data_IF_517347147098
#
_entry.id   IF_517347147098
#
_cell.length_a   1.000
_cell.length_b   1.000
_cell.length_c   1.000
_cell.angle_alpha   90.00
_cell.angle_beta   90.00
_cell.angle_gamma   90.00
#
_symmetry.space_group_name_H-M   'P 1'
#
loop_
_entity.id
_entity.type
_entity.pdbx_description
1 polymer ?
#
# COMPACT_ATOMS: atom_id res chain seq x y z
N UNK A 1 -32.10 64.73 80.20
CA UNK A 1 -31.46 64.84 78.74
C UNK A 1 -29.94 64.30 79.00
N UNK A 2 -29.28 63.68 78.77
CA UNK A 2 -29.58 63.21 76.89
C UNK A 2 -28.59 61.36 77.20
N UNK A 3 -28.96 61.02 76.11
CA UNK A 3 -28.87 59.75 75.76
C UNK A 3 -27.37 58.99 75.38
N UNK A 4 -27.23 57.69 75.28
CA UNK A 4 -26.60 56.55 74.27
C UNK A 4 -24.82 55.72 74.90
N UNK A 5 -25.10 54.66 74.69
CA UNK A 5 -23.93 53.76 74.95
C UNK A 5 -23.02 53.68 75.37
N UNK A 6 -22.03 52.69 76.07
CA UNK A 6 -21.92 51.41 75.55
C UNK A 6 -21.25 50.40 76.59
N UNK A 7 -21.84 48.93 76.59
CA UNK A 7 -20.82 47.81 77.39
C UNK A 7 -19.68 47.86 78.54
N UNK A 8 -20.47 47.04 79.80
CA UNK A 8 -19.87 45.61 79.60
C UNK A 8 -20.62 44.68 80.19
N UNK A 9 -20.86 43.76 80.15
CA UNK A 9 -21.35 42.08 81.03
C UNK A 9 -20.88 42.21 82.20
N UNK A 10 -21.46 41.76 83.05
CA UNK A 10 -21.25 40.55 84.07
C UNK A 10 -22.57 40.78 84.99
N UNK A 11 -23.44 39.53 84.70
CA UNK A 11 -23.96 38.29 85.53
C UNK A 11 -24.56 38.53 87.13
N UNK A 12 -26.01 38.57 87.15
CA UNK A 12 -26.87 37.53 87.65
C UNK A 12 -28.74 37.42 87.36
N UNK A 13 -28.97 37.23 86.90
CA UNK A 13 -29.36 35.86 86.45
C UNK A 13 -31.21 35.87 87.16
N UNK A 14 -32.10 35.50 86.40
CA UNK A 14 -33.50 35.18 86.44
C UNK A 14 -34.74 36.01 86.57
N UNK A 15 -35.79 35.74 85.43
CA UNK A 15 -35.74 34.58 85.16
C UNK A 15 -36.81 35.02 83.70
N UNK A 16 -36.79 34.39 83.01
CA UNK A 16 -37.02 34.94 81.09
C UNK A 16 -37.81 33.74 80.92
N UNK A 17 -39.55 34.32 80.50
CA UNK A 17 -40.45 33.91 79.47
C UNK A 17 -40.17 32.62 78.80
N UNK A 18 -41.27 32.16 78.85
CA UNK A 18 -41.84 31.87 76.87
C UNK A 18 -41.38 29.77 76.52
N UNK A 19 -42.96 29.15 76.78
CA UNK A 19 -42.87 28.42 76.18
C UNK A 19 -41.40 27.13 75.32
N UNK A 20 -41.35 26.61 75.86
CA UNK A 20 -40.02 25.51 75.90
C UNK A 20 -41.20 24.16 75.58
N UNK A 21 -41.67 23.90 73.87
CA UNK A 21 -42.10 23.18 73.88
C UNK A 21 -41.23 21.97 73.37
N UNK A 22 -41.05 20.78 74.28
CA UNK A 22 -39.97 19.59 74.31
C UNK A 22 -39.84 19.09 72.44
N UNK A 23 -39.15 19.52 71.98
CA UNK A 23 -38.48 18.92 71.09
C UNK A 23 -38.29 17.76 70.72
N UNK A 24 -39.09 16.83 71.86
CA UNK A 24 -38.94 15.19 71.47
C UNK A 24 -38.98 14.97 69.92
N UNK A 25 -38.08 14.92 69.10
CA UNK A 25 -38.00 13.55 68.02
C UNK A 25 -38.79 12.46 68.04
N UNK A 26 -40.41 12.53 68.43
CA UNK A 26 -40.64 11.22 68.71
C UNK A 26 -40.36 10.35 67.05
N UNK A 27 -39.17 9.65 66.57
CA UNK A 27 -38.99 9.33 65.57
C UNK A 27 -40.01 7.97 65.63
N UNK A 28 -40.50 7.44 64.48
CA UNK A 28 -40.68 6.42 64.22
C UNK A 28 -39.87 4.77 64.65
N UNK A 29 -41.19 3.76 65.31
CA UNK A 29 -40.39 2.65 65.71
C UNK A 29 -40.46 1.85 64.92
N UNK A 30 -39.41 1.62 64.41
CA UNK A 30 -39.48 0.30 63.44
C UNK A 30 -39.16 -0.75 64.27
N UNK A 31 -40.31 -1.64 64.00
CA UNK A 31 -40.15 -3.22 64.36
C UNK A 31 -39.01 -4.26 64.81
N UNK A 32 -37.89 -3.27 63.05
CA UNK A 32 -37.30 -4.20 63.40
C UNK A 32 -35.96 -3.78 64.06
N UNK A 33 -36.00 -2.95 64.92
CA UNK A 33 -35.33 -2.11 66.15
C UNK A 33 -35.14 -2.25 66.96
N UNK A 34 -36.55 -3.46 67.39
CA UNK A 34 -36.90 -3.39 68.68
C UNK A 34 -35.98 -4.41 69.28
N UNK A 35 -35.22 -4.41 70.14
CA UNK A 35 -33.99 -5.32 70.63
C UNK A 35 -35.09 -6.21 71.52
N UNK A 36 -34.46 -7.92 71.72
CA UNK A 36 -35.34 -8.77 72.33
C UNK A 36 -35.71 -8.65 73.99
N UNK A 37 -35.19 -7.34 74.47
CA UNK A 37 -35.40 -6.93 75.60
C UNK A 37 -36.83 -5.86 75.87
N UNK A 38 -37.62 -6.14 74.82
CA UNK A 38 -38.93 -5.54 75.12
C UNK A 38 -39.65 -5.72 75.85
N UNK A 39 -40.30 -5.02 76.92
CA UNK A 39 -40.93 -5.63 77.70
C UNK A 39 -42.00 -6.64 77.41
N UNK A 40 -41.98 -7.98 78.07
CA UNK A 40 -43.58 -8.50 77.93
C UNK A 40 -45.15 -7.78 78.50
N UNK A 41 -44.85 -6.77 79.21
CA UNK A 41 -46.06 -6.25 79.59
C UNK A 41 -46.67 -5.42 78.60
N UNK A 42 -45.81 -5.02 77.57
CA UNK A 42 -45.97 -4.35 75.92
C UNK A 42 -46.85 -4.74 75.18
N UNK A 43 -46.58 -6.17 74.67
CA UNK A 43 -46.86 -7.06 73.75
C UNK A 43 -47.94 -7.47 74.62
N UNK A 44 -48.51 -8.21 75.93
CA UNK A 44 -49.68 -8.27 76.45
C UNK A 44 -50.13 -7.27 76.82
N UNK A 45 -50.20 -5.81 76.67
CA UNK A 45 -50.97 -5.12 76.48
C UNK A 45 -51.49 -4.91 75.05
N UNK A 46 -50.80 -4.74 73.91
CA UNK A 46 -51.33 -4.80 72.60
C UNK A 46 -52.00 -6.15 72.40
N UNK A 47 -51.90 -7.10 73.21
CA UNK A 47 -52.66 -8.24 72.97
C UNK A 47 -54.11 -8.43 73.90
N UNK A 48 -54.47 -7.31 74.51
CA UNK A 48 -55.67 -6.94 75.61
C UNK A 48 -56.74 -6.65 74.34
N UNK A 49 -56.53 -6.14 73.71
CA UNK A 49 -57.31 -5.62 72.37
C UNK A 49 -58.15 -4.64 73.09
N UNK A 50 -59.64 -4.61 73.31
CA UNK A 50 -59.87 -3.33 73.57
C UNK A 50 -59.95 -2.68 75.03
N UNK A 51 -59.30 -3.25 76.04
CA UNK A 51 -58.84 -3.11 77.14
C UNK A 51 -56.92 -2.61 77.26
N UNK A 52 -56.40 -2.92 75.88
CA UNK A 52 -54.90 -2.37 75.79
C UNK A 52 -54.80 -0.65 76.06
N UNK A 53 -54.00 -0.33 76.86
CA UNK A 53 -53.75 0.75 77.13
C UNK A 53 -53.46 1.95 76.09
N UNK A 54 -52.72 1.23 75.11
CA UNK A 54 -52.04 1.87 73.83
C UNK A 54 -52.99 2.16 72.87
N UNK A 55 -53.97 0.93 72.42
CA UNK A 55 -54.96 1.06 71.95
C UNK A 55 -55.78 2.22 72.44
N UNK A 56 -56.21 2.58 73.44
CA UNK A 56 -57.32 3.70 74.70
C UNK A 56 -56.44 5.12 74.10
N UNK A 57 -55.14 5.49 74.15
CA UNK A 57 -54.48 6.34 74.29
C UNK A 57 -54.21 6.42 72.48
N UNK A 58 -53.73 5.88 71.89
CA UNK A 58 -53.10 6.14 70.25
C UNK A 58 -54.31 5.09 69.23
N UNK A 59 -55.28 4.64 69.46
CA UNK A 59 -55.99 4.14 68.62
C UNK A 59 -57.41 4.68 68.60
N UNK A 60 -57.69 5.59 69.24
CA UNK A 60 -58.88 5.97 69.19
C UNK A 60 -59.02 7.79 68.80
N UNK A 61 -57.68 7.87 68.29
CA UNK A 61 -57.09 9.34 67.84
C UNK A 61 -58.33 9.87 66.99
N UNK A 62 -58.55 9.46 65.90
CA UNK A 62 -59.83 9.98 64.49
C UNK A 62 -61.04 10.01 65.64
N UNK A 63 -61.51 9.41 66.68
CA UNK A 63 -62.93 9.51 67.84
C UNK A 63 -62.97 10.42 67.95
N UNK A 64 -61.65 10.52 68.82
CA UNK A 64 -61.79 11.85 69.86
C UNK A 64 -60.91 13.87 68.59
N UNK A 65 -60.24 13.16 67.78
CA UNK A 65 -60.29 14.27 66.94
C UNK A 65 -59.89 14.09 65.32
N UNK A 66 -61.50 14.17 64.83
CA UNK A 66 -62.31 13.50 63.63
C UNK A 66 -61.33 14.35 62.36
N UNK A 67 -60.80 15.89 62.57
CA UNK A 67 -60.53 16.91 61.59
C UNK A 67 -58.70 16.62 61.61
N UNK A 68 -58.18 15.40 62.33
CA UNK A 68 -56.48 16.06 62.57
C UNK A 68 -55.87 14.24 61.65
N UNK A 69 -54.85 14.69 61.06
CA UNK A 69 -54.93 13.57 60.32
C UNK A 69 -53.77 12.26 61.25
N UNK A 70 -54.33 11.10 61.20
CA UNK A 70 -53.95 10.00 61.81
C UNK A 70 -52.18 9.81 61.77
N UNK A 71 -51.15 9.80 62.19
CA UNK A 71 -50.16 9.48 62.15
C UNK A 71 -49.69 7.74 62.29
N UNK A 72 -48.79 7.47 61.65
CA UNK A 72 -48.78 6.07 61.00
C UNK A 72 -48.12 5.25 62.74
N UNK A 73 -47.91 5.64 63.48
CA UNK A 73 -47.97 4.62 64.61
C UNK A 73 -49.36 5.00 65.34
N UNK A 74 -50.34 5.60 64.98
CA UNK A 74 -51.36 5.80 65.51
C UNK A 74 -52.53 4.49 64.50
N UNK A 75 -52.19 4.86 63.30
CA UNK A 75 -52.58 4.03 62.56
C UNK A 75 -52.38 2.53 62.34
N UNK A 76 -51.20 2.33 62.60
CA UNK A 76 -50.34 0.76 62.96
C UNK A 76 -51.16 0.47 64.53
N UNK A 77 -51.63 1.05 65.51
CA UNK A 77 -52.01 0.74 66.99
C UNK A 77 -53.07 0.45 66.57
N UNK A 78 -54.29 0.94 65.75
CA UNK A 78 -55.11 0.92 65.45
C UNK A 78 -55.88 -0.53 64.42
N UNK A 79 -54.23 -0.43 63.70
CA UNK A 79 -54.58 -1.69 62.72
C UNK A 79 -54.29 -2.77 63.09
N UNK A 80 -53.42 -2.77 64.60
CA UNK A 80 -52.27 -4.22 65.37
C UNK A 80 -53.30 -4.56 66.17
N UNK A 81 -54.33 -3.40 66.92
CA UNK A 81 -54.95 -4.05 68.38
C UNK A 81 -56.72 -3.59 67.65
N UNK A 82 -57.43 -4.32 68.14
CA UNK A 82 -58.78 -4.66 68.65
C UNK A 82 -59.48 -4.91 67.47
N UNK A 83 -60.75 -4.73 66.76
CA UNK A 83 -61.68 -5.57 65.89
C UNK A 83 -60.73 -5.65 64.67
N UNK A 84 -60.13 -4.66 63.87
CA UNK A 84 -59.37 -4.68 62.71
C UNK A 84 -58.54 -5.70 62.87
N UNK A 85 -58.22 -6.46 63.89
CA UNK A 85 -57.07 -6.93 63.86
C UNK A 85 -56.72 -8.06 63.59
N UNK A 86 -57.50 -8.81 64.13
CA UNK A 86 -57.91 -10.27 63.42
C UNK A 86 -57.85 -10.30 61.99
N UNK A 87 -58.91 -9.46 61.51
CA UNK A 87 -58.76 -9.22 59.94
C UNK A 87 -57.40 -9.20 59.28
N UNK A 88 -56.54 -8.01 59.38
CA UNK A 88 -55.02 -7.61 59.35
C UNK A 88 -54.24 -8.93 59.64
N UNK A 89 -54.24 -9.62 60.98
CA UNK A 89 -53.29 -10.94 61.06
C UNK A 89 -53.92 -12.25 60.24
N UNK A 90 -54.94 -12.23 59.66
CA UNK A 90 -55.78 -13.46 58.62
C UNK A 90 -54.97 -12.58 57.36
N UNK A 91 -55.28 -11.76 57.14
CA UNK A 91 -54.48 -11.72 55.92
C UNK A 91 -52.99 -11.48 55.61
N UNK A 92 -52.33 -10.97 56.93
CA UNK A 92 -50.85 -11.47 56.92
C UNK A 92 -50.35 -12.75 56.52
N UNK A 93 -51.73 -13.69 57.77
CA UNK A 93 -51.24 -15.46 57.32
C UNK A 93 -51.11 -15.60 55.74
N UNK A 94 -52.57 -15.20 55.08
CA UNK A 94 -52.70 -15.23 53.91
C UNK A 94 -51.68 -15.20 53.13
N UNK A 95 -51.18 -13.65 52.94
CA UNK A 95 -49.59 -13.67 52.35
C UNK A 95 -48.92 -14.53 52.70
N UNK A 96 -48.62 -14.77 53.83
CA UNK A 96 -47.11 -15.42 53.98
C UNK A 96 -47.22 -16.93 53.33
N UNK A 97 -48.65 -17.56 53.59
CA UNK A 97 -49.27 -18.28 52.75
C UNK A 97 -48.70 -18.41 51.33
N UNK A 98 -48.95 -17.86 50.63
CA UNK A 98 -49.01 -17.19 49.62
C UNK A 98 -47.57 -16.87 48.83
N UNK A 99 -46.81 -16.43 49.79
CA UNK A 99 -45.23 -16.05 49.45
C UNK A 99 -44.94 -17.44 49.42
N UNK A 100 -44.96 -18.69 50.63
CA UNK A 100 -44.43 -19.60 50.65
C UNK A 100 -44.72 -20.56 49.80
N UNK A 101 -46.19 -20.42 49.51
CA UNK A 101 -46.26 -21.30 48.07
C UNK A 101 -46.15 -21.24 46.93
N UNK A 102 -45.37 -19.41 46.28
CA UNK A 102 -44.47 -19.32 45.67
C UNK A 102 -43.23 -19.79 45.43
N UNK A 103 -42.43 -19.56 46.65
CA UNK A 103 -41.29 -19.85 47.01
C UNK A 103 -41.11 -21.19 46.77
N UNK A 104 -42.10 -22.43 47.20
CA UNK A 104 -42.40 -23.87 47.37
C UNK A 104 -42.08 -24.48 45.01
N UNK A 105 -42.99 -23.38 45.03
CA UNK A 105 -43.38 -23.87 43.32
C UNK A 105 -42.47 -23.17 42.29
N UNK A 106 -41.28 -22.02 42.52
CA UNK A 106 -39.83 -21.46 42.26
C UNK A 106 -38.84 -22.52 42.34
N UNK A 107 -39.18 -23.28 43.62
CA UNK A 107 -37.74 -24.33 43.92
C UNK A 107 -38.44 -25.91 43.43
N UNK A 108 -39.36 -26.05 43.42
CA UNK A 108 -40.17 -27.17 42.62
C UNK A 108 -39.52 -26.77 40.89
N UNK A 109 -40.21 -25.81 40.14
CA UNK A 109 -39.61 -25.84 38.74
C UNK A 109 -38.03 -25.62 38.66
N UNK A 110 -36.73 -25.22 39.62
CA UNK A 110 -35.97 -25.06 39.68
C UNK A 110 -35.17 -26.28 39.87
N UNK A 111 -35.76 -27.26 40.72
CA UNK A 111 -35.48 -28.66 40.92
C UNK A 111 -36.09 -29.75 39.39
N UNK A 112 -36.97 -29.71 39.01
CA UNK A 112 -37.29 -30.06 37.67
C UNK A 112 -36.67 -29.68 36.95
N UNK A 113 -36.21 -28.62 36.54
CA UNK A 113 -35.14 -28.51 35.59
C UNK A 113 -33.26 -28.61 35.35
N UNK A 114 -33.26 -28.92 36.62
CA UNK A 114 -32.19 -29.86 37.35
C UNK A 114 -32.11 -31.32 37.60
N UNK A 115 -33.25 -31.87 37.41
CA UNK A 115 -33.37 -33.25 37.52
C UNK A 115 -33.43 -33.66 36.09
N UNK A 116 -34.22 -32.71 35.13
CA UNK A 116 -34.36 -32.97 33.34
C UNK A 116 -33.29 -32.73 32.92
N UNK A 117 -32.20 -31.84 33.57
CA UNK A 117 -30.87 -32.00 33.52
C UNK A 117 -30.82 -30.56 31.61
N UNK A 118 -31.91 -29.96 31.55
CA UNK A 118 -32.09 -29.30 30.25
C UNK A 118 -31.08 -28.40 30.18
N UNK A 119 -31.10 -27.75 31.59
CA UNK A 119 -29.28 -26.38 31.52
C UNK A 119 -28.37 -27.12 31.00
N UNK A 120 -27.81 -27.96 31.73
CA UNK A 120 -26.63 -28.99 31.54
C UNK A 120 -26.42 -29.47 30.35
N UNK A 121 -27.56 -29.69 29.27
CA UNK A 121 -27.77 -30.11 28.28
C UNK A 121 -27.64 -28.83 27.17
N UNK A 122 -28.12 -27.98 27.46
CA UNK A 122 -27.87 -26.88 26.58
C UNK A 122 -26.74 -26.19 26.74
N UNK A 123 -25.94 -26.15 27.68
CA UNK A 123 -24.76 -25.61 28.05
C UNK A 123 -23.78 -26.52 27.16
N UNK A 124 -24.19 -28.54 27.34
CA UNK A 124 -23.18 -29.28 26.67
C UNK A 124 -23.23 -28.82 25.35
N UNK A 125 -24.13 -28.84 24.40
CA UNK A 125 -24.53 -28.69 23.14
C UNK A 125 -23.81 -27.52 22.28
N UNK A 126 -24.08 -26.13 23.16
CA UNK A 126 -23.44 -25.26 22.96
C UNK A 126 -21.59 -25.51 23.12
N UNK A 127 -21.42 -25.92 24.08
CA UNK A 127 -20.12 -25.76 24.54
C UNK A 127 -19.65 -26.68 22.79
N UNK A 128 -20.24 -27.93 22.70
CA UNK A 128 -19.84 -28.83 21.71
C UNK A 128 -20.01 -27.82 19.85
N UNK A 129 -20.69 -27.10 20.16
CA UNK A 129 -20.91 -26.63 18.61
C UNK A 129 -20.26 -25.47 19.03
N UNK A 130 -19.16 -25.37 19.63
CA UNK A 130 -18.39 -24.05 19.60
C UNK A 130 -16.64 -24.63 19.15
N UNK A 131 -16.68 -25.67 19.87
CA UNK A 131 -15.36 -26.67 19.68
C UNK A 131 -15.76 -26.93 18.35
N UNK A 132 -16.56 -27.44 17.32
CA UNK A 132 -16.72 -27.97 16.43
C UNK A 132 -16.49 -26.58 15.64
N UNK A 133 -16.67 -26.08 15.54
CA UNK A 133 -16.66 -24.40 14.94
C UNK A 133 -15.54 -24.07 14.91
N UNK A 134 -14.61 -24.14 15.85
CA UNK A 134 -13.69 -23.97 16.67
C UNK A 134 -11.94 -24.57 15.78
N UNK A 135 -13.21 -25.69 15.50
CA UNK A 135 -12.13 -26.76 14.94
C UNK A 135 -11.74 -26.35 13.35
N UNK A 136 -13.37 -26.51 12.82
CA UNK A 136 -13.29 -25.72 11.56
C UNK A 136 -12.97 -24.61 10.72
N UNK A 137 -13.15 -23.79 11.60
CA UNK A 137 -12.29 -22.07 11.51
C UNK A 137 -10.57 -23.22 11.26
N UNK A 138 -10.34 -23.56 12.19
CA UNK A 138 -8.56 -23.97 12.48
C UNK A 138 -8.59 -24.76 11.23
N UNK A 139 -9.43 -25.50 10.71
CA UNK A 139 -9.29 -25.86 9.21
C UNK A 139 -8.95 -25.17 8.16
N UNK A 140 -9.85 -24.28 8.15
CA UNK A 140 -9.70 -23.32 7.12
C UNK A 140 -9.01 -22.01 7.25
N UNK A 141 -8.21 -22.28 8.16
CA UNK A 141 -7.26 -20.95 8.48
C UNK A 141 -5.81 -21.86 8.15
N UNK A 142 -6.15 -22.77 8.16
CA UNK A 142 -4.53 -23.79 7.91
C UNK A 142 -5.04 -23.99 6.08
N UNK A 143 -6.02 -24.03 5.76
CA UNK A 143 -6.00 -24.19 3.98
C UNK A 143 -5.48 -22.90 3.38
N UNK A 144 -5.98 -22.04 3.99
CA UNK A 144 -5.68 -20.37 3.35
C UNK A 144 -4.33 -19.90 3.76
N UNK A 145 -3.47 -20.28 4.87
CA UNK A 145 -2.49 -20.33 4.94
C UNK A 145 -1.59 -21.31 3.83
N UNK A 146 -2.22 -22.16 3.88
CA UNK A 146 -1.08 -23.36 2.50
C UNK A 146 -1.52 -22.79 1.33
N UNK A 147 -2.58 -21.84 0.88
CA UNK A 147 -2.60 -21.45 -0.43
C UNK A 147 -2.49 -20.23 -0.48
N UNK A 148 -1.62 -19.38 0.39
CA UNK A 148 -0.98 -18.05 0.50
C UNK A 148 0.13 -18.12 -0.01
N UNK A 149 1.13 -19.67 0.75
CA UNK A 149 2.32 -20.62 0.83
C UNK A 149 2.67 -20.62 -0.84
N UNK A 150 1.36 -21.27 -1.56
CA UNK A 150 1.97 -21.93 -3.06
C UNK A 150 1.54 -20.26 -3.93
N UNK A 151 0.39 -19.78 -3.13
CA UNK A 151 0.50 -18.29 -4.18
C UNK A 151 2.28 -17.28 -4.01
N UNK A 152 2.51 -17.24 -2.94
CA UNK A 152 4.09 -16.91 -2.68
C UNK A 152 5.03 -17.41 -3.68
N UNK A 153 5.00 -19.11 -3.99
CA UNK A 153 5.85 -19.57 -4.74
C UNK A 153 5.84 -19.44 -6.00
N UNK A 154 4.67 -19.63 -6.13
CA UNK A 154 3.92 -18.66 -7.45
C UNK A 154 4.54 -17.82 -8.21
N UNK A 155 4.54 -16.53 -7.40
CA UNK A 155 4.89 -15.37 -7.46
C UNK A 155 6.61 -15.42 -7.39
N UNK A 156 7.55 -15.90 -6.68
CA UNK A 156 8.68 -16.15 -7.11
C UNK A 156 8.79 -16.70 -8.16
N UNK A 157 8.46 -17.81 -8.47
CA UNK A 157 8.74 -19.00 -9.88
C UNK A 157 8.21 -17.53 -10.97
N UNK A 158 7.31 -16.92 -11.37
CA UNK A 158 7.01 -15.74 -11.97
C UNK A 158 8.01 -14.71 -12.61
N UNK A 159 8.40 -14.26 -11.20
CA UNK A 159 9.81 -13.40 -11.40
C UNK A 159 10.70 -14.00 -11.72
N UNK A 160 11.36 -15.36 -11.28
CA UNK A 160 12.69 -15.40 -11.98
C UNK A 160 12.69 -15.84 -13.26
N UNK A 161 11.29 -16.28 -13.98
CA UNK A 161 11.16 -16.83 -15.21
C UNK A 161 10.94 -15.14 -15.84
N UNK A 162 10.65 -14.41 -15.88
CA UNK A 162 10.80 -12.73 -16.12
C UNK A 162 12.12 -12.68 -16.15
N UNK A 163 12.70 -12.79 -15.10
CA UNK A 163 13.71 -12.44 -14.91
C UNK A 163 14.92 -12.47 -15.92
N UNK A 164 15.39 -14.06 -16.28
CA UNK A 164 15.39 -15.10 -16.96
C UNK A 164 14.89 -14.07 -18.65
N UNK A 165 13.86 -13.73 -19.17
CA UNK A 165 13.30 -13.22 -20.17
C UNK A 165 13.88 -12.07 -20.72
N UNK A 166 13.84 -11.45 -19.60
CA UNK A 166 14.38 -9.87 -19.78
C UNK A 166 16.26 -10.19 -19.60
N UNK A 167 16.72 -10.83 -19.04
CA UNK A 167 18.09 -11.27 -19.26
C UNK A 167 18.23 -11.94 -20.88
N UNK A 168 17.75 -12.48 -21.14
CA UNK A 168 17.50 -12.87 -23.07
C UNK A 168 17.46 -11.67 -23.75
N UNK A 169 16.26 -10.72 -23.47
CA UNK A 169 16.23 -10.13 -24.68
C UNK A 169 17.39 -8.42 -24.20
N UNK A 170 17.94 -8.78 -23.31
CA UNK A 170 18.82 -7.76 -23.23
C UNK A 170 19.93 -8.07 -23.61
N UNK A 171 20.42 -9.15 -23.53
CA UNK A 171 21.85 -10.20 -25.05
C UNK A 171 21.37 -9.67 -26.23
N UNK A 172 19.80 -10.35 -26.94
CA UNK A 172 19.48 -10.11 -27.89
C UNK A 172 19.76 -8.50 -28.20
N UNK A 173 19.20 -7.30 -27.78
CA UNK A 173 19.37 -6.36 -27.90
C UNK A 173 20.57 -6.22 -27.92
N UNK A 174 21.75 -6.24 -27.24
CA UNK A 174 23.16 -6.06 -26.89
C UNK A 174 23.89 -6.28 -28.31
N UNK A 175 23.29 -7.62 -29.22
CA UNK A 175 23.88 -8.19 -30.12
C UNK A 175 23.30 -7.61 -31.43
N UNK A 176 22.40 -6.80 -31.44
CA UNK A 176 21.81 -6.27 -32.43
C UNK A 176 22.10 -5.00 -32.79
N UNK A 177 22.65 -4.23 -31.11
CA UNK A 177 23.19 -2.93 -31.10
C UNK A 177 24.91 -3.38 -31.69
N UNK A 178 25.40 -4.49 -31.33
CA UNK A 178 27.35 -4.63 -31.90
C UNK A 178 26.98 -5.03 -33.62
N UNK A 179 25.74 -5.69 -34.31
CA UNK A 179 25.65 -5.62 -35.33
C UNK A 179 25.27 -4.44 -36.54
N UNK A 180 24.72 -3.55 -35.28
CA UNK A 180 24.35 -2.27 -36.48
C UNK A 180 25.73 -1.91 -36.26
N UNK A 181 27.10 -1.36 -35.17
CA UNK A 181 28.18 -0.87 -35.28
C UNK A 181 28.68 -1.57 -36.44
N UNK A 182 28.77 -2.63 -36.16
CA UNK A 182 29.66 -3.65 -37.06
C UNK A 182 29.25 -3.09 -38.58
N UNK A 183 28.10 -3.04 -38.93
CA UNK A 183 27.32 -2.28 -40.32
C UNK A 183 27.63 -0.85 -40.50
N UNK A 184 27.87 -0.23 -39.37
CA UNK A 184 28.06 0.97 -40.14
C UNK A 184 29.37 1.24 -40.62
N UNK A 185 30.21 0.71 -39.66
CA UNK A 185 32.02 0.56 -39.97
C UNK A 185 32.06 0.09 -41.17
N UNK A 186 31.07 -1.12 -41.59
CA UNK A 186 31.43 -1.53 -42.95
C UNK A 186 31.36 -0.29 -44.06
N UNK A 187 29.67 0.13 -43.82
CA UNK A 187 29.65 0.93 -44.43
C UNK A 187 30.46 2.09 -45.18
N UNK A 188 30.81 3.00 -43.68
CA UNK A 188 32.12 3.91 -43.52
C UNK A 188 33.24 3.40 -44.65
N UNK A 189 34.08 2.10 -44.44
CA UNK A 189 35.11 1.37 -45.16
C UNK A 189 34.54 1.50 -46.74
N UNK A 190 33.37 0.80 -46.76
CA UNK A 190 33.12 0.89 -48.39
C UNK A 190 32.61 2.42 -48.98
N UNK A 191 32.25 3.38 -48.39
CA UNK A 191 32.59 4.80 -48.76
C UNK A 191 33.88 5.47 -49.19
N UNK A 192 34.46 5.06 -48.03
CA UNK A 192 36.19 5.08 -48.25
C UNK A 192 37.10 4.51 -49.53
N UNK A 193 36.77 2.83 -49.70
CA UNK A 193 37.21 2.30 -50.78
C UNK A 193 36.76 2.72 -52.05
N UNK A 194 34.82 3.22 -51.97
CA UNK A 194 34.68 3.80 -53.50
C UNK A 194 35.33 4.91 -53.60
N UNK A 195 35.73 5.77 -52.62
CA UNK A 195 36.25 7.78 -52.84
C UNK A 195 37.25 7.19 -53.63
N UNK A 196 38.42 6.01 -52.64
CA UNK A 196 39.60 5.84 -53.86
C UNK A 196 39.46 4.95 -54.86
N UNK A 197 38.73 4.60 -54.95
CA UNK A 197 38.36 3.47 -56.62
C UNK A 197 38.30 4.69 -57.48
N UNK A 198 37.60 5.55 -57.24
CA UNK A 198 36.85 6.85 -58.10
C UNK A 198 38.11 7.85 -58.28
N UNK A 199 38.81 8.02 -57.50
CA UNK A 199 40.03 8.73 -57.71
C UNK A 199 41.17 8.47 -58.87
N UNK A 200 41.08 6.41 -58.49
CA UNK A 200 42.34 5.52 -59.02
C UNK A 200 41.73 5.49 -60.27
N UNK A 201 40.39 5.61 -60.60
CA UNK A 201 39.69 5.74 -62.19
C UNK A 201 40.38 6.71 -62.43
N UNK A 202 39.97 8.15 -62.46
CA UNK A 202 40.43 9.28 -62.92
C UNK A 202 42.28 9.03 -63.29
N UNK A 203 42.95 8.48 -62.15
CA UNK A 203 44.20 8.73 -62.53
C UNK A 203 44.56 7.99 -63.52
N UNK A 204 43.70 6.38 -63.95
CA UNK A 204 44.29 5.85 -64.73
C UNK A 204 43.64 6.52 -66.24
N UNK A 205 42.76 7.06 -66.48
CA UNK A 205 42.03 7.81 -67.42
C UNK A 205 42.90 9.04 -67.58
N UNK A 206 43.73 9.86 -66.66
CA UNK A 206 44.83 10.58 -67.15
C UNK A 206 45.74 9.77 -67.83
N UNK A 207 46.75 8.94 -67.18
CA UNK A 207 47.64 8.64 -67.73
C UNK A 207 47.62 8.12 -68.93
N UNK A 208 46.33 7.20 -69.18
CA UNK A 208 45.72 6.72 -70.66
C UNK A 208 45.82 7.78 -71.96
N UNK A 209 45.21 8.83 -71.52
CA UNK A 209 45.24 10.43 -72.46
C UNK A 209 46.80 10.81 -72.50
N UNK A 210 47.60 10.64 -71.62
CA UNK A 210 49.28 10.94 -71.77
C UNK A 210 49.77 10.23 -72.56
N UNK A 211 49.26 8.40 -72.46
CA UNK A 211 50.32 8.00 -73.55
C UNK A 211 49.94 8.14 -74.87
N UNK A 212 48.28 8.02 -74.76
CA UNK A 212 47.85 8.36 -76.03
C UNK A 212 48.45 9.36 -77.02
N UNK A 213 48.86 11.28 -76.24
CA UNK A 213 49.47 12.27 -76.64
C UNK A 213 50.98 11.09 -77.26
N UNK A 214 51.51 10.49 -76.15
CA UNK A 214 52.91 10.79 -76.39
C UNK A 214 52.94 9.36 -77.88
N UNK A 215 51.82 8.26 -77.54
CA UNK A 215 51.85 7.54 -79.12
C UNK A 215 51.87 8.83 -80.54
N UNK A 216 50.94 9.72 -79.89
CA UNK A 216 50.41 10.25 -81.24
C UNK A 216 52.21 11.23 -81.59
N UNK A 217 52.86 11.93 -80.88
CA UNK A 217 53.71 12.35 -80.86
C UNK A 217 55.02 11.56 -81.29
N UNK A 218 55.16 10.37 -80.99
CA UNK A 218 55.90 9.44 -81.67
C UNK A 218 55.74 8.95 -83.43
N UNK A 219 53.97 8.71 -83.37
CA UNK A 219 53.74 8.69 -84.93
C UNK A 219 54.22 10.10 -85.64
N UNK A 220 54.42 11.03 -85.28
CA UNK A 220 54.66 12.79 -85.73
C UNK A 220 56.05 12.44 -85.97
N UNK A 221 56.80 12.12 -85.14
CA UNK A 221 58.03 11.83 -85.38
C UNK A 221 58.53 10.62 -86.35
N UNK A 222 58.00 9.58 -86.15
CA UNK A 222 58.45 8.57 -87.17
C UNK A 222 58.31 9.52 -88.47
N UNK A 223 56.94 9.75 -88.94
CA UNK A 223 56.67 10.84 -90.10
C UNK A 223 57.92 11.26 -90.53
N UNK A 224 58.22 12.26 -89.94
CA UNK A 224 59.35 13.51 -90.06
C UNK A 224 60.60 12.44 -90.62
N UNK A 225 61.08 11.65 -89.82
CA UNK A 225 62.24 10.70 -89.98
C UNK A 225 61.95 10.19 -91.48
N UNK A 226 60.78 9.27 -91.44
CA UNK A 226 60.38 8.69 -92.70
C UNK A 226 60.62 9.35 -94.13
N UNK A 227 59.83 10.72 -93.89
CA UNK A 227 60.19 12.19 -94.79
C UNK A 227 61.58 12.04 -95.48
N UNK A 228 62.61 12.40 -94.31
CA UNK A 228 64.05 12.80 -94.37
C UNK A 228 64.52 11.55 -94.54
N UNK A 229 64.78 10.50 -94.49
CA UNK A 229 65.08 8.98 -95.53
C UNK A 229 64.33 9.00 -96.62
N UNK A 230 63.71 9.73 -96.93
CA UNK A 230 63.39 9.96 -98.62
C UNK A 230 64.05 10.92 -99.19
N UNK A 231 63.98 11.74 -98.34
CA UNK A 231 64.71 13.07 -99.15
C UNK A 231 66.47 12.51 -99.08
N UNK A 232 66.81 12.16 -98.19
CA UNK A 232 68.59 11.80 -98.02
C UNK A 232 68.35 10.31 -99.36
N UNK A 233 67.80 9.42 -99.59
CA UNK A 233 67.46 8.58 -100.68
C UNK A 233 67.41 9.54 -101.87
N UNK A 234 66.37 10.85 -102.09
CA UNK A 234 66.89 11.03 -103.26
C UNK A 234 68.23 12.04 -104.07
N UNK A 235 68.47 12.51 -102.44
CA UNK A 235 70.18 13.36 -102.70
C UNK A 235 71.17 12.01 -103.52
N UNK A 236 70.66 10.79 -102.90
CA UNK A 236 72.23 10.37 -103.11
C UNK A 236 71.98 9.58 -104.46
N UNK A 237 70.33 9.91 -104.90
CA UNK A 237 70.56 9.10 -105.99
C UNK A 237 71.05 10.38 -107.05
N UNK A 238 70.91 11.76 -106.89
CA UNK A 238 71.36 12.86 -107.36
C UNK A 238 72.38 12.72 -107.45
N UNK A 239 73.20 12.78 -106.16
CA UNK A 239 74.99 13.17 -106.03
C UNK A 239 75.28 11.98 -106.98
N UNK A 240 74.83 10.31 -107.29
CA UNK A 240 75.46 9.14 -108.06
C UNK A 240 74.97 9.82 -109.58
N UNK A 241 74.01 10.33 -109.90
CA UNK A 241 73.76 10.18 -111.10
C UNK A 241 74.76 11.72 -111.58
N UNK A 242 75.06 13.03 -110.81
CA UNK A 242 75.66 13.95 -111.11
C UNK A 242 77.32 13.72 -110.95
N UNK A 243 77.84 12.32 -110.39
CA UNK A 243 79.01 11.55 -109.76
C UNK A 243 79.31 11.12 -111.66
N UNK A 244 78.35 10.10 -111.69
CA UNK A 244 78.28 9.91 -113.34
C UNK A 244 78.60 10.79 -114.31
N UNK A 245 78.02 11.91 -114.68
CA UNK A 245 77.86 13.06 -115.40
C UNK A 245 79.20 13.82 -115.60
N UNK A 246 79.72 13.61 -114.05
CA UNK A 246 81.12 13.94 -113.82
C UNK A 246 82.24 13.38 -114.39
N UNK A 247 82.37 12.28 -114.33
CA UNK A 247 83.12 11.03 -114.71
C UNK A 247 82.50 11.12 -116.38
N UNK A 248 81.97 11.01 -116.99
CA UNK A 248 82.07 10.87 -118.77
C UNK A 248 82.09 12.50 -118.69
N UNK A 249 82.19 13.83 -118.44
CA UNK A 249 82.92 15.10 -118.49
C UNK A 249 84.67 14.38 -118.29
N UNK A 250 85.19 14.22 -117.51
CA UNK A 250 86.55 13.63 -117.27
C UNK A 250 86.66 12.92 -118.22
N UNK A 251 86.23 11.95 -118.27
CA UNK A 251 86.68 11.04 -119.91
C UNK A 251 86.55 11.34 -121.02
N UNK A 252 85.52 12.59 -121.36
CA UNK A 252 85.58 13.42 -122.62
C UNK A 252 86.78 14.38 -122.66
N UNK A 253 87.28 15.04 -121.27
CA UNK A 253 88.53 16.00 -121.36
C UNK A 253 89.42 15.10 -120.65
N UNK A 254 90.13 13.74 -121.02
CA UNK A 254 91.07 13.18 -120.73
C UNK A 254 90.97 12.70 -122.21
N UNK A 255 90.38 12.11 -123.10
CA UNK A 255 90.29 11.88 -124.86
C UNK A 255 91.01 13.30 -125.25
N UNK A 256 90.40 14.35 -124.96
CA UNK A 256 90.24 15.72 -125.75
C UNK A 256 92.31 15.95 -125.10
N UNK A 257 91.98 15.72 -123.92
CA UNK A 257 93.96 16.14 -123.63
C UNK A 257 94.65 14.86 -124.12
N UNK A 258 94.61 13.78 -124.14
CA UNK A 258 94.78 12.93 -125.52
C UNK A 258 95.38 13.12 -126.86
N UNK A 259 94.27 14.40 -127.31
CA UNK A 259 94.20 14.43 -128.85
C UNK A 259 95.23 16.03 -128.50
N UNK A 260 95.37 16.68 -127.35
CA UNK A 260 96.00 17.71 -127.44
C UNK A 260 97.57 17.49 -126.62
N UNK A 261 98.09 16.19 -126.29
CA UNK A 261 99.41 15.59 -126.35
C UNK A 261 99.70 15.79 -128.15
N UNK A 262 99.96 16.85 -129.01
CA UNK A 262 100.62 16.83 -129.38
C UNK A 262 101.99 17.23 -129.60
N UNK A 263 103.31 16.54 -130.26
CA UNK A 263 104.19 16.68 -130.21
C UNK A 263 105.60 16.04 -129.29
N UNK A 264 106.13 14.53 -129.34
CA UNK A 264 106.87 14.62 -129.80
C UNK A 264 107.59 13.04 -130.23
N UNK A 265 108.46 12.80 -130.73
CA UNK A 265 109.16 11.92 -131.81
C UNK A 265 108.79 10.11 -132.32
N UNK A 266 109.44 10.45 -133.69
CA UNK A 266 109.39 9.96 -134.71
C UNK A 266 108.07 8.80 -135.21
#
# INVERSE_FOLDING_TARGET
MPSCLEQKSSFLKLDLSTVQMSRIRADYMDVKDITSDTSPEFFADMLAGEKSIIRKVFGQSRRFQPNKPSTKAQAAVTLTSGRMSEAVHHELLRLKAESSSRQAAAEEIKSELLERGDIKNFWNEKLLFERNHGVEVQKLYIATLQDLDKEKDLQVKTLTENMKEKAAMDCQRHLILTLKEEIEDMAERLASERTSYVAEQCNIQELRKAVLMDQEGVLDSKSILEAEIEALRVLRTWVEDEAKKSQARAKVLKEVGRRWKWDNQA
#
